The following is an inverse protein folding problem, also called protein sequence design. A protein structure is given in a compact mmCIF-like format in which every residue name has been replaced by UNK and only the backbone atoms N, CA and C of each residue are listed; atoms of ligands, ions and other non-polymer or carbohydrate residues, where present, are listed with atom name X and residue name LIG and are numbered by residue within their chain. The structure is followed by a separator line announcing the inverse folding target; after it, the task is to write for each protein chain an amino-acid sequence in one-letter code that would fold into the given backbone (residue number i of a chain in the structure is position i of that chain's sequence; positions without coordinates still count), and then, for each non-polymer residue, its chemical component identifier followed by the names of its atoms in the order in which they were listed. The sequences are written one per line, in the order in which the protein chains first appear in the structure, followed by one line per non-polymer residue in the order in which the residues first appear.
data_IF_786558526427
#
_entry.id   IF_786558526427
#
_cell.length_a   1.000
_cell.length_b   1.000
_cell.length_c   1.000
_cell.angle_alpha   90.00
_cell.angle_beta   90.00
_cell.angle_gamma   90.00
#
_symmetry.space_group_name_H-M   'P 1'
#
loop_
_entity.id
_entity.type
_entity.pdbx_description
1 polymer ?
#
# COMPACT_ATOMS: atom_id res chain seq x y z
N UNK A 1 23.41 14.49 17.19
CA UNK A 1 24.04 13.40 16.07
C UNK A 1 22.99 12.22 16.19
N UNK A 2 23.10 11.77 14.88
CA UNK A 2 21.82 10.87 14.32
C UNK A 2 22.31 9.16 15.33
N UNK A 3 21.20 8.72 15.36
CA UNK A 3 20.22 7.92 14.34
C UNK A 3 19.23 7.24 15.23
N UNK A 4 18.18 7.24 15.30
CA UNK A 4 16.86 6.65 15.66
C UNK A 4 16.59 5.98 14.51
N UNK A 5 16.83 4.27 14.33
CA UNK A 5 16.78 3.22 13.91
C UNK A 5 14.91 2.94 14.22
N UNK A 6 14.29 3.35 13.27
CA UNK A 6 13.03 2.99 13.14
C UNK A 6 12.78 1.58 12.58
N UNK A 7 12.86 1.24 13.27
CA UNK A 7 12.22 -0.59 12.40
C UNK A 7 10.32 -0.11 13.07
N UNK A 8 9.95 0.20 11.71
CA UNK A 8 8.70 0.18 11.18
C UNK A 8 8.37 -0.75 10.68
N UNK A 9 8.33 -2.00 11.64
CA UNK A 9 7.37 -3.37 11.69
C UNK A 9 5.94 -2.96 10.79
N UNK A 10 5.12 -2.13 9.73
CA UNK A 10 4.29 -2.50 9.04
C UNK A 10 3.57 -3.58 8.88
N UNK A 11 2.24 -2.61 9.84
CA UNK A 11 1.04 -3.58 9.86
C UNK A 11 0.51 -3.63 8.02
N UNK A 12 0.45 -4.73 7.86
CA UNK A 12 -0.07 -4.51 6.59
C UNK A 12 -1.50 -3.72 6.55
N UNK A 13 -1.40 -2.59 5.93
CA UNK A 13 -2.78 -2.22 5.85
C UNK A 13 -2.09 -1.14 4.85
N UNK A 14 -2.28 -1.58 3.70
CA UNK A 14 -2.51 -0.60 2.34
C UNK A 14 -3.38 0.61 1.68
N UNK A 15 -4.08 1.15 2.44
CA UNK A 15 -4.86 2.07 2.19
C UNK A 15 -3.95 3.31 2.96
N UNK A 16 -3.03 3.69 3.60
CA UNK A 16 -2.79 4.52 4.79
C UNK A 16 -2.20 6.09 3.72
N UNK A 17 -2.10 5.67 2.46
CA UNK A 17 -1.59 7.04 1.58
C UNK A 17 -3.17 7.67 0.66
N UNK A 18 -4.48 6.92 0.44
CA UNK A 18 -5.38 7.28 -0.01
C UNK A 18 -6.22 8.46 0.38
N UNK A 19 -6.31 7.92 1.85
CA UNK A 19 -7.33 8.95 2.58
C UNK A 19 -6.58 10.23 2.71
N UNK A 20 -5.40 10.46 2.93
CA UNK A 20 -4.33 11.59 3.14
C UNK A 20 -4.28 12.32 1.74
N UNK A 21 -4.66 11.50 0.46
CA UNK A 21 -4.47 12.31 -0.68
C UNK A 21 -5.27 12.78 -1.75
N UNK A 22 -7.06 12.35 -1.29
CA UNK A 22 -7.77 12.45 -1.64
C UNK A 22 -9.09 12.75 -1.04
N UNK A 23 -9.98 13.41 -0.78
CA UNK A 23 -11.28 13.60 -0.01
C UNK A 23 -11.07 12.99 1.58
N UNK A 24 -9.93 13.81 2.29
CA UNK A 24 -9.26 13.50 3.73
C UNK A 24 -10.43 13.20 4.80
N UNK A 25 -11.82 13.88 4.31
CA UNK A 25 -12.82 13.94 5.46
C UNK A 25 -14.09 13.28 4.45
N UNK A 26 -14.17 12.67 3.44
CA UNK A 26 -14.76 11.90 2.79
C UNK A 26 -14.53 9.86 2.86
N UNK A 27 -13.39 9.95 3.24
CA UNK A 27 -12.47 8.55 3.33
C UNK A 27 -12.04 8.11 4.32
N UNK A 28 -11.72 6.91 4.61
CA UNK A 28 -11.08 6.04 5.67
C UNK A 28 -10.35 4.83 5.03
N UNK A 29 -9.43 4.48 5.58
CA UNK A 29 -8.55 3.17 5.68
C UNK A 29 -8.98 1.84 6.03
N UNK A 30 -9.48 0.96 5.12
CA UNK A 30 -9.50 -0.06 5.41
C UNK A 30 -8.52 -1.41 4.41
N UNK A 31 -8.53 -2.67 5.44
CA UNK A 31 -7.73 -3.70 4.35
C UNK A 31 -8.41 -5.17 4.61
N UNK A 32 -7.54 -6.11 3.78
CA UNK A 32 -7.99 -7.70 3.60
C UNK A 32 -9.96 -7.40 3.25
N UNK A 33 -9.97 -6.23 2.86
CA UNK A 33 -11.24 -6.21 2.33
C UNK A 33 -11.58 -7.02 0.55
N UNK A 34 -12.34 -7.75 0.04
CA UNK A 34 -12.79 -8.13 -1.17
C UNK A 34 -11.72 -9.01 -1.74
N UNK A 35 -10.01 -8.95 -1.82
CA UNK A 35 -9.44 -9.68 -2.83
C UNK A 35 -7.83 -9.03 -2.33
N UNK A 36 -7.33 -10.21 -2.81
CA UNK A 36 -5.85 -9.68 -2.45
C UNK A 36 -4.85 -9.74 -1.22
N UNK A 37 -4.48 -10.70 -0.41
CA UNK A 37 -3.96 -10.77 0.85
C UNK A 37 -2.62 -10.42 0.83
N UNK A 38 -2.27 -9.10 0.49
CA UNK A 38 -0.86 -8.77 -0.05
C UNK A 38 -0.28 -7.24 0.80
N UNK A 39 0.87 -7.00 0.34
CA UNK A 39 1.54 -5.86 0.94
C UNK A 39 1.51 -4.69 -0.08
N UNK A 40 0.47 -3.51 -0.15
CA UNK A 40 1.02 -2.28 -1.50
C UNK A 40 1.62 -1.59 -0.70
N UNK A 41 3.20 -2.21 -0.93
CA UNK A 41 4.10 -1.16 -0.33
C UNK A 41 4.30 0.20 -1.71
N UNK A 42 4.76 1.22 -1.14
CA UNK A 42 5.48 2.56 -1.63
C UNK A 42 6.54 2.18 -2.91
N UNK A 43 6.01 2.46 -3.95
CA UNK A 43 7.44 2.62 -4.86
C UNK A 43 8.64 2.99 -3.98
N UNK A 44 9.05 3.52 -2.87
CA UNK A 44 10.55 3.73 -1.86
C UNK A 44 10.64 2.18 -1.52
N UNK A 45 9.64 1.39 -0.92
CA UNK A 45 9.69 0.42 -0.09
C UNK A 45 10.05 -0.55 -0.87
N UNK A 46 9.49 -0.76 -2.26
CA UNK A 46 10.05 -1.22 -3.21
C UNK A 46 11.02 -1.60 -3.91
N UNK A 47 11.71 -0.27 -4.04
CA UNK A 47 13.11 -0.24 -4.39
C UNK A 47 14.41 -0.53 -2.81
N UNK A 48 13.22 -0.40 -1.61
CA UNK A 48 14.45 -1.17 -0.70
C UNK A 48 14.46 -2.23 -0.15
N UNK A 49 13.30 -3.20 -0.52
CA UNK A 49 13.24 -4.60 -0.58
C UNK A 49 12.92 -4.72 0.81
N UNK A 50 12.82 -6.23 0.87
CA UNK A 50 12.38 -6.83 2.35
C UNK A 50 11.43 -7.61 2.22
N UNK A 51 11.09 -8.07 3.46
CA UNK A 51 9.89 -9.23 3.63
C UNK A 51 8.85 -9.00 2.82
N UNK A 52 7.72 -7.60 2.99
CA UNK A 52 6.90 -6.82 2.27
C UNK A 52 6.52 -7.49 0.98
N UNK A 53 8.12 -7.21 0.18
CA UNK A 53 8.35 -6.71 -0.99
C UNK A 53 8.91 -8.33 -1.54
N UNK A 54 9.66 -9.07 -1.22
CA UNK A 54 10.45 -10.02 -1.46
C UNK A 54 9.83 -11.22 -1.14
N UNK A 55 9.44 -11.56 -0.11
CA UNK A 55 9.10 -12.51 0.25
C UNK A 55 7.83 -13.07 1.00
N UNK A 56 6.46 -11.61 1.39
CA UNK A 56 5.68 -12.42 1.81
C UNK A 56 4.16 -12.59 1.00
N UNK A 57 5.30 -12.50 -0.95
CA UNK A 57 4.07 -13.42 -1.89
C UNK A 57 4.36 -15.00 -1.74
N UNK A 58 4.79 -15.26 -1.35
CA UNK A 58 5.67 -16.68 -1.85
C UNK A 58 4.49 -18.01 -0.72
N UNK A 59 3.81 -17.21 -0.06
CA UNK A 59 3.05 -17.75 0.69
C UNK A 59 1.10 -17.94 0.31
N UNK A 60 1.67 -16.84 -0.73
CA UNK A 60 -0.10 -16.91 -1.86
C UNK A 60 0.52 -17.63 -3.08
N UNK A 61 1.30 -18.15 -3.21
CA UNK A 61 1.80 -18.85 -4.72
C UNK A 61 2.23 -17.75 -5.71
N UNK A 62 2.02 -16.63 -5.42
CA UNK A 62 2.35 -15.63 -6.30
C UNK A 62 3.91 -14.98 -6.24
N UNK A 63 4.65 -15.60 -6.50
CA UNK A 63 6.11 -15.30 -6.16
C UNK A 63 6.79 -13.98 -7.12
N UNK A 64 6.79 -12.51 -7.27
CA UNK A 64 6.28 -11.71 -7.75
C UNK A 64 6.57 -10.48 -6.76
N UNK A 65 7.14 -9.07 -6.92
CA UNK A 65 7.09 -8.09 -6.45
C UNK A 65 6.14 -7.17 -7.23
N UNK A 66 5.24 -6.75 -6.48
CA UNK A 66 4.08 -5.28 -7.43
C UNK A 66 5.32 -4.55 -7.88
N UNK A 67 4.64 -4.02 -9.21
CA UNK A 67 5.33 -3.04 -10.29
C UNK A 67 5.37 -1.70 -9.20
N UNK A 68 6.25 -0.79 -8.93
CA UNK A 68 6.59 0.12 -8.44
C UNK A 68 5.70 0.87 -8.64
N UNK A 69 4.79 1.06 -9.83
CA UNK A 69 3.67 2.02 -10.38
C UNK A 69 2.06 1.61 -9.23
N UNK A 70 2.39 0.32 -8.35
CA UNK A 70 1.06 -0.03 -8.25
C UNK A 70 0.15 0.77 -7.34
N UNK A 71 1.03 1.59 -6.41
CA UNK A 71 0.26 2.53 -5.09
C UNK A 71 0.12 3.44 -6.22
N UNK A 72 0.77 4.44 -6.99
CA UNK A 72 0.41 5.27 -7.32
C UNK A 72 -1.08 5.00 -8.78
N UNK A 73 -1.37 3.82 -9.10
CA UNK A 73 -2.43 3.24 -9.83
C UNK A 73 -3.70 3.07 -8.50
N UNK A 74 -3.16 2.34 -7.44
CA UNK A 74 -4.57 2.50 -6.82
C UNK A 74 -4.66 3.94 -5.96
N UNK A 75 -4.23 4.93 -5.69
CA UNK A 75 -4.66 5.88 -5.36
C UNK A 75 -5.70 6.86 -6.41
N UNK A 76 -5.31 6.61 -7.40
CA UNK A 76 -5.30 7.39 -8.60
C UNK A 76 -7.07 7.41 -8.90
N UNK A 77 -6.74 5.24 -9.16
CA UNK A 77 -8.30 5.11 -9.18
C UNK A 77 -9.36 4.88 -8.10
N UNK A 78 -8.93 5.38 -6.75
CA UNK A 78 -9.81 5.38 -5.58
C UNK A 78 -10.16 7.12 -5.73
N UNK A 79 -9.15 8.17 -5.85
CA UNK A 79 -9.62 8.98 -6.07
C UNK A 79 -11.02 9.50 -7.32
N UNK A 80 -10.43 8.79 -8.32
CA UNK A 80 -11.32 8.77 -9.49
C UNK A 80 -13.17 8.51 -9.06
N UNK A 81 -12.64 7.15 -8.30
CA UNK A 81 -13.98 6.49 -8.01
C UNK A 81 -14.96 7.45 -6.93
N UNK A 82 -13.81 8.13 -6.31
CA UNK A 82 -14.64 8.81 -5.25
C UNK A 82 -15.77 10.06 -5.84
N UNK A 83 -14.87 10.60 -7.06
CA UNK A 83 -15.63 11.65 -7.68
C UNK A 83 -16.89 11.44 -8.06
N UNK A 84 -16.99 10.27 -8.39
CA UNK A 84 -18.36 9.73 -9.21
C UNK A 84 -19.69 8.80 -7.99
N UNK A 85 -18.81 9.06 -6.82
CA UNK A 85 -19.58 8.65 -5.47
C UNK A 85 -20.80 9.84 -5.43
N UNK A 86 -21.67 9.93 -5.70
CA UNK A 86 -23.26 10.58 -5.01
C UNK A 86 -23.47 11.30 -3.94
#
# INVERSE_FOLDING_TARGET
MRTASRLAGGLAVAILAASGTCGPDRTWVTAYANDAPCYIASARVIREGGYEVDESMNTYDKPTRLSVAAEELIINTACELLGEVK
#
